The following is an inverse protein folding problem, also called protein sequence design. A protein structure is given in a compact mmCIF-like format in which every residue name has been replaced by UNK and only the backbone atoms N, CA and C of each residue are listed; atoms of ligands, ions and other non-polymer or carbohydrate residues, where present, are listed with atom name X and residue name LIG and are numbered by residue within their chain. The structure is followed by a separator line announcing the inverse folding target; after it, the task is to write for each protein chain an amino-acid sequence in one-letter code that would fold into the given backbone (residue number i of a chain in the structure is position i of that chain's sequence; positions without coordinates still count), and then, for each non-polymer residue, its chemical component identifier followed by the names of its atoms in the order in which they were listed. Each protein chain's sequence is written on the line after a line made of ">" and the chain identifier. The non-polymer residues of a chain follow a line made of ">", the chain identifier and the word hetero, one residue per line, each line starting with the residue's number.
data_IF_532948877172
#
_entry.id   IF_532948877172
#
_cell.length_a   1.000
_cell.length_b   1.000
_cell.length_c   1.000
_cell.angle_alpha   90.00
_cell.angle_beta   90.00
_cell.angle_gamma   90.00
#
_symmetry.space_group_name_H-M   'P 1'
#
loop_
_entity.id
_entity.type
_entity.pdbx_description
1 polymer ?
#
# COMPACT_ATOMS: atom_id res chain seq x y z
N UNK A 1 16.54 -23.83 -4.83
CA UNK A 1 15.55 -23.61 -3.99
C UNK A 1 15.24 -22.10 -4.18
N UNK A 2 14.72 -21.09 -4.76
CA UNK A 2 14.51 -19.69 -4.85
C UNK A 2 13.16 -19.68 -4.22
N UNK A 3 13.93 -18.98 -2.84
CA UNK A 3 12.58 -18.48 -1.72
C UNK A 3 11.85 -17.28 -2.23
N UNK A 4 10.66 -16.85 -3.06
CA UNK A 4 9.90 -16.00 -3.19
C UNK A 4 10.11 -14.81 -1.90
N UNK A 5 9.62 -13.58 -1.51
CA UNK A 5 9.77 -13.51 -0.23
C UNK A 5 8.10 -12.97 -0.24
N UNK A 6 7.14 -13.78 1.35
CA UNK A 6 5.94 -13.27 1.02
C UNK A 6 5.88 -11.90 1.57
N UNK A 7 4.46 -11.26 1.81
CA UNK A 7 3.82 -9.81 2.23
C UNK A 7 4.52 -9.83 3.18
N UNK A 8 5.00 -8.89 3.74
CA UNK A 8 5.39 -8.16 5.38
C UNK A 8 3.66 -7.59 5.79
N UNK A 9 3.37 -7.60 6.87
CA UNK A 9 2.02 -7.25 7.80
C UNK A 9 2.51 -6.51 8.85
N UNK A 10 3.43 -7.39 9.50
CA UNK A 10 3.74 -6.29 10.59
C UNK A 10 4.49 -4.90 10.14
N UNK A 11 4.60 -3.99 11.09
CA UNK A 11 5.43 -3.06 11.20
C UNK A 11 6.48 -2.95 10.63
N UNK A 12 7.06 -2.17 9.29
CA UNK A 12 8.23 -2.56 8.90
C UNK A 12 9.05 -0.74 8.45
N UNK A 13 8.53 0.12 8.70
CA UNK A 13 9.00 1.65 8.14
C UNK A 13 10.12 2.02 9.85
N UNK A 14 10.85 2.55 9.08
CA UNK A 14 12.43 2.74 9.93
C UNK A 14 11.75 4.47 11.00
N UNK A 15 10.45 4.82 10.18
CA UNK A 15 10.11 6.03 11.02
C UNK A 15 8.97 5.85 9.96
N UNK A 16 7.77 5.67 10.91
CA UNK A 16 6.38 5.11 10.92
C UNK A 16 5.88 6.50 10.30
N UNK A 17 6.08 7.73 11.16
CA UNK A 17 5.41 9.21 11.87
C UNK A 17 5.60 10.05 10.90
N UNK A 18 7.40 9.79 10.28
CA UNK A 18 8.28 10.50 9.00
C UNK A 18 7.23 10.27 7.72
N UNK A 19 6.74 8.64 7.60
CA UNK A 19 6.31 8.63 6.46
C UNK A 19 4.87 9.08 6.40
N UNK A 20 4.45 8.86 7.66
CA UNK A 20 2.93 9.30 7.60
C UNK A 20 2.58 11.07 7.31
N UNK A 21 3.78 11.67 7.40
CA UNK A 21 3.58 13.20 7.75
C UNK A 21 4.20 13.48 6.16
N UNK A 22 4.90 12.84 5.76
CA UNK A 22 5.38 13.14 3.82
C UNK A 22 3.65 12.49 3.64
N UNK A 23 3.09 11.87 3.48
CA UNK A 23 1.76 10.99 2.87
C UNK A 23 1.04 12.18 3.26
N UNK A 24 0.52 12.63 4.57
CA UNK A 24 -0.18 13.97 4.31
C UNK A 24 0.19 15.24 4.12
N UNK A 25 1.52 15.75 3.50
CA UNK A 25 1.57 16.43 3.08
C UNK A 25 1.78 16.68 1.63
N UNK A 26 1.90 15.38 1.19
CA UNK A 26 1.50 14.93 -0.62
C UNK A 26 0.14 15.30 -1.10
N UNK A 27 -0.95 14.98 0.05
CA UNK A 27 -2.10 15.00 -0.27
C UNK A 27 -2.83 16.09 -0.09
N UNK A 28 -2.59 17.06 1.03
CA UNK A 28 -2.68 18.32 1.35
C UNK A 28 -3.45 19.45 0.19
N UNK A 29 -2.21 19.89 -1.15
CA UNK A 29 -3.07 20.22 -2.14
C UNK A 29 -3.48 19.99 -3.04
N UNK A 30 -4.46 18.62 -2.71
CA UNK A 30 -5.01 17.74 -4.11
C UNK A 30 -6.51 17.96 -3.63
N UNK A 31 -7.59 18.29 -4.35
CA UNK A 31 -8.49 17.68 -4.60
C UNK A 31 -8.55 16.06 -4.20
N UNK A 32 -10.16 15.62 -4.03
CA UNK A 32 -10.47 14.19 -3.48
C UNK A 32 -10.10 13.47 -4.83
N UNK A 33 -10.57 13.47 -5.95
CA UNK A 33 -10.01 12.82 -7.25
C UNK A 33 -8.46 13.26 -7.76
N UNK A 34 -8.11 14.22 -7.51
CA UNK A 34 -6.52 14.21 -7.50
C UNK A 34 -6.40 13.64 -6.66
N UNK A 35 -6.39 13.20 -5.38
CA UNK A 35 -5.63 12.36 -4.38
C UNK A 35 -6.05 11.11 -4.60
N UNK A 36 -7.16 10.04 -5.22
CA UNK A 36 -7.32 9.22 -6.34
C UNK A 36 -6.50 8.85 -7.26
N UNK A 37 -6.42 9.79 -7.70
CA UNK A 37 -5.31 9.40 -8.60
C UNK A 37 -3.45 9.57 -8.12
N UNK A 38 -3.60 10.39 -7.49
CA UNK A 38 -2.65 10.29 -6.45
C UNK A 38 -2.24 8.74 -5.99
N UNK A 39 -3.07 8.41 -5.04
CA UNK A 39 -2.98 6.87 -4.84
C UNK A 39 -2.97 5.63 -5.78
N UNK A 40 -3.44 5.63 -6.76
CA UNK A 40 -3.09 5.12 -7.67
C UNK A 40 -1.66 5.03 -8.63
N UNK A 41 -1.67 6.50 -8.75
CA UNK A 41 -0.03 6.20 -9.15
C UNK A 41 0.85 5.64 -8.08
N UNK A 42 1.22 5.90 -6.86
CA UNK A 42 1.62 5.69 -5.69
C UNK A 42 1.64 4.10 -5.88
N UNK A 43 0.36 3.39 -5.72
CA UNK A 43 0.38 1.94 -5.32
C UNK A 43 1.36 1.31 -6.90
N UNK A 44 0.92 1.56 -7.89
CA UNK A 44 1.53 0.88 -9.04
C UNK A 44 2.92 1.51 -9.23
N UNK A 45 3.80 2.42 -8.96
CA UNK A 45 4.98 2.63 -8.28
C UNK A 45 5.93 1.93 -7.61
N UNK A 46 4.91 1.61 -6.23
CA UNK A 46 5.58 0.62 -5.30
C UNK A 46 5.37 -1.11 -5.85
N UNK A 47 4.30 -1.21 -6.51
CA UNK A 47 4.42 -2.48 -7.26
C UNK A 47 4.92 -2.94 -8.22
N UNK A 48 5.96 -1.78 -8.99
CA UNK A 48 6.58 -1.84 -9.62
C UNK A 48 7.98 -2.03 -8.98
N UNK A 49 8.17 -1.31 -7.92
CA UNK A 49 9.49 -1.42 -6.89
C UNK A 49 9.48 -3.24 -6.26
N UNK A 50 8.01 -3.48 -5.69
CA UNK A 50 8.77 -4.86 -5.37
C UNK A 50 8.51 -6.09 -6.47
N UNK A 51 8.59 -5.62 -7.40
CA UNK A 51 8.37 -6.66 -9.06
C UNK A 51 7.84 -8.32 -8.50
N UNK A 52 6.94 -8.67 -7.56
CA UNK A 52 6.89 -10.00 -7.26
C UNK A 52 5.13 -9.94 -7.73
N UNK A 53 4.81 -10.70 -8.37
CA UNK A 53 3.32 -11.24 -8.48
C UNK A 53 2.90 -11.81 -7.75
N UNK A 54 3.81 -12.92 -6.70
CA UNK A 54 3.11 -13.27 -5.58
C UNK A 54 2.66 -12.55 -4.76
N UNK A 55 3.72 -11.89 -4.25
CA UNK A 55 3.46 -10.34 -3.34
C UNK A 55 2.22 -9.69 -3.06
N UNK A 56 2.21 -9.14 -4.60
CA UNK A 56 1.54 -8.42 -5.11
C UNK A 56 0.05 -8.97 -4.87
N UNK A 57 -0.43 -10.47 -5.35
CA UNK A 57 -1.74 -10.64 -5.02
C UNK A 57 -1.98 -11.17 -3.36
N UNK A 58 -0.63 -11.28 -2.60
CA UNK A 58 -1.39 -11.35 -1.31
C UNK A 58 -1.73 -9.74 -0.64
N UNK A 59 -0.76 -8.79 -1.05
CA UNK A 59 -1.44 -7.71 -0.74
C UNK A 59 -2.70 -7.24 -1.36
N UNK A 60 -3.06 -7.69 -2.37
CA UNK A 60 -4.71 -7.54 -2.75
C UNK A 60 -5.23 -8.39 -1.95
N UNK A 61 -4.57 -9.11 -1.54
CA UNK A 61 -6.03 -10.57 -0.60
C UNK A 61 -6.43 -9.62 0.63
N UNK A 62 -5.03 -9.31 1.20
CA UNK A 62 -4.99 -8.54 2.60
C UNK A 62 -5.66 -7.23 2.78
N UNK A 63 -5.81 -6.85 1.49
CA UNK A 63 -6.24 -5.39 1.13
C UNK A 63 -7.95 -5.50 1.17
N UNK A 64 -8.49 -6.51 0.89
CA UNK A 64 -10.17 -6.77 0.46
C UNK A 64 -10.89 -6.56 1.68
N UNK A 65 -11.72 -5.97 1.58
CA UNK A 65 -12.50 -5.77 2.77
C UNK A 65 -12.83 -7.03 3.01
N UNK A 66 -12.82 -7.47 4.64
CA UNK A 66 -13.46 -8.62 4.87
C UNK A 66 -14.68 -8.94 5.06
N UNK A 67 -15.40 -10.30 5.42
CA UNK A 67 -16.77 -9.56 5.53
C UNK A 67 -17.55 -8.99 6.90
N UNK A 68 -18.52 -8.05 5.92
CA UNK A 68 -18.67 -7.48 6.80
C UNK A 68 -19.34 -8.15 7.93
N UNK A 69 -19.52 -7.29 9.10
CA UNK A 69 -19.72 -7.68 10.48
C UNK A 69 -21.45 -8.23 10.48
N UNK A 70 -21.06 -9.59 11.13
CA UNK A 70 -22.28 -9.95 11.24
C UNK A 70 -23.45 -9.37 11.96
N UNK A 71 -24.43 -9.03 11.41
CA UNK A 71 -25.27 -8.11 12.14
C UNK A 71 -26.25 -8.82 13.34
#
# INVERSE_FOLDING_TARGET
>A
MTTFPSLITAPHLESPDDFYQALIDAHQPLTAEESHAFNARLVLLLANHIGSLPVLREALAAASPGPPPAR
#
